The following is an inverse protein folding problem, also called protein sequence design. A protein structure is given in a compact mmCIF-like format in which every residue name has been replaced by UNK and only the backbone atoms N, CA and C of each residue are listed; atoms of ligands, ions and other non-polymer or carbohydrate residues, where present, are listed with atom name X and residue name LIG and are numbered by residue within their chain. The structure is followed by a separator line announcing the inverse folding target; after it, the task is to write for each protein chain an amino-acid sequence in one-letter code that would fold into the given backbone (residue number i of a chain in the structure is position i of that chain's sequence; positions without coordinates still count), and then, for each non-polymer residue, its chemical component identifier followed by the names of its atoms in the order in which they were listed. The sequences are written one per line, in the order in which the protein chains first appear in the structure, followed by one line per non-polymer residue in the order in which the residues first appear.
data_IF_373656375666
#
_entry.id   IF_373656375666
#
_cell.length_a   1.000
_cell.length_b   1.000
_cell.length_c   1.000
_cell.angle_alpha   90.00
_cell.angle_beta   90.00
_cell.angle_gamma   90.00
#
_symmetry.space_group_name_H-M   'P 1'
#
loop_
_entity.id
_entity.type
_entity.pdbx_description
1 polymer ?
#
# COMPACT_ATOMS: atom_id res chain seq x y z
N UNK A 1 -16.54 -13.72 -4.96
CA UNK A 1 -15.68 -15.04 -4.85
C UNK A 1 -14.74 -14.75 -3.86
N UNK A 2 -14.65 -15.58 -3.17
CA UNK A 2 -13.07 -15.38 -2.14
C UNK A 2 -12.02 -16.36 -2.79
N UNK A 3 -10.87 -15.18 -3.34
CA UNK A 3 -10.10 -16.12 -3.78
C UNK A 3 -9.38 -17.07 -2.70
N UNK A 4 -8.36 -17.56 -2.63
CA UNK A 4 -7.53 -18.46 -1.95
C UNK A 4 -6.21 -17.45 -1.48
N UNK A 5 -5.65 -17.93 -0.38
CA UNK A 5 -4.34 -17.35 0.27
C UNK A 5 -3.67 -17.14 -0.77
N UNK A 6 -2.95 -18.29 -1.64
CA UNK A 6 -1.93 -18.37 -2.75
C UNK A 6 -2.49 -17.87 -3.88
N UNK A 7 -3.29 -17.58 -4.03
CA UNK A 7 -4.19 -16.10 -5.45
C UNK A 7 -3.76 -14.77 -4.74
N UNK A 8 -4.36 -14.53 -3.55
CA UNK A 8 -3.59 -13.28 -2.99
C UNK A 8 -2.72 -12.70 -3.27
N UNK A 9 -1.43 -13.37 -2.46
CA UNK A 9 -0.27 -13.80 -2.18
C UNK A 9 0.20 -13.62 -4.06
N UNK A 10 -0.60 -14.59 -5.01
CA UNK A 10 0.29 -13.90 -6.44
C UNK A 10 -0.22 -12.64 -6.70
N UNK A 11 -1.37 -12.19 -6.92
CA UNK A 11 -1.33 -10.81 -6.95
C UNK A 11 -0.95 -10.25 -6.08
N UNK A 12 -0.30 -10.09 -4.95
CA UNK A 12 0.06 -9.00 -4.55
C UNK A 12 1.61 -9.30 -5.26
N UNK A 13 2.34 -10.21 -5.44
CA UNK A 13 2.95 -10.12 -5.82
C UNK A 13 3.47 -9.71 -7.79
N UNK A 14 2.24 -9.90 -8.01
CA UNK A 14 1.98 -8.91 -9.48
C UNK A 14 2.10 -7.63 -9.20
N UNK A 15 1.41 -7.25 -8.18
CA UNK A 15 0.96 -5.66 -7.86
C UNK A 15 2.58 -4.92 -7.54
N UNK A 16 3.83 -5.65 -7.01
CA UNK A 16 4.83 -5.25 -6.69
C UNK A 16 5.67 -4.84 -8.13
N UNK A 17 5.10 -5.40 -9.36
CA UNK A 17 5.58 -5.18 -10.22
C UNK A 17 5.68 -4.27 -11.20
N UNK A 18 4.03 -3.01 -10.53
CA UNK A 18 3.65 -2.47 -11.38
C UNK A 18 4.49 -0.55 -10.75
N UNK A 19 4.45 0.23 -12.13
CA UNK A 19 4.89 1.61 -11.91
C UNK A 19 3.80 2.36 -11.30
N UNK A 20 3.30 2.48 -10.12
CA UNK A 20 2.03 3.30 -9.36
C UNK A 20 2.62 4.91 -9.59
N UNK A 21 3.80 5.39 -9.60
CA UNK A 21 4.19 6.34 -9.64
C UNK A 21 4.60 7.49 -10.43
N UNK A 22 3.86 7.22 -11.50
CA UNK A 22 4.14 7.10 -12.78
C UNK A 22 3.88 8.76 -13.02
N UNK A 23 4.27 10.06 -13.79
CA UNK A 23 4.54 11.23 -13.78
C UNK A 23 3.12 11.95 -13.96
N UNK A 24 2.86 11.21 -15.56
CA UNK A 24 1.26 11.67 -15.84
C UNK A 24 0.42 11.71 -14.99
N UNK A 25 0.11 11.11 -13.79
CA UNK A 25 -1.08 10.68 -12.77
C UNK A 25 -0.73 11.61 -11.98
N UNK A 26 0.63 12.37 -11.55
CA UNK A 26 0.49 13.61 -10.88
C UNK A 26 -0.04 14.97 -11.53
N UNK A 27 0.02 15.04 -12.82
CA UNK A 27 -0.48 16.21 -13.69
C UNK A 27 -1.57 16.25 -13.42
N UNK A 28 -2.33 14.67 -14.25
CA UNK A 28 -4.32 14.78 -14.14
C UNK A 28 -4.83 14.86 -12.45
N UNK A 29 -3.64 14.94 -11.42
CA UNK A 29 -4.02 15.45 -10.13
C UNK A 29 -3.91 16.88 -9.61
N UNK A 30 -3.15 17.65 -11.05
CA UNK A 30 -2.98 19.35 -10.30
C UNK A 30 -1.67 19.11 -9.23
N UNK A 31 -1.03 18.18 -9.30
CA UNK A 31 0.19 17.66 -8.24
C UNK A 31 1.35 18.18 -9.07
N UNK A 32 2.33 18.74 -7.68
CA UNK A 32 3.46 19.12 -8.89
C UNK A 32 4.42 17.80 -8.20
N UNK A 33 5.25 17.20 -9.19
CA UNK A 33 6.38 15.93 -9.03
C UNK A 33 7.10 16.49 -7.87
N UNK A 34 7.25 15.60 -7.03
CA UNK A 34 7.85 15.62 -5.80
C UNK A 34 9.54 15.38 -5.62
N UNK A 35 9.91 14.63 -6.95
CA UNK A 35 11.11 14.54 -7.09
C UNK A 35 11.61 12.68 -7.27
N UNK A 36 12.86 12.39 -7.98
CA UNK A 36 13.29 11.41 -8.42
C UNK A 36 13.31 10.35 -6.63
N UNK A 37 13.92 11.06 -6.33
CA UNK A 37 14.55 10.91 -4.55
C UNK A 37 13.11 10.44 -3.85
N UNK A 38 12.25 11.64 -3.54
CA UNK A 38 11.23 11.01 -2.80
C UNK A 38 10.30 10.53 -3.32
N UNK A 39 9.65 10.23 -4.88
CA UNK A 39 9.11 9.32 -5.72
C UNK A 39 9.87 7.50 -4.89
N UNK A 40 11.14 7.65 -5.10
CA UNK A 40 12.24 5.61 -4.67
C UNK A 40 11.65 5.94 -3.07
N UNK A 41 11.33 6.97 -2.27
CA UNK A 41 10.89 6.44 -0.86
C UNK A 41 9.51 6.06 -0.59
N UNK A 42 8.39 7.03 -1.35
CA UNK A 42 7.12 6.71 -1.74
C UNK A 42 7.01 4.96 -2.22
N UNK A 43 7.84 4.63 -3.52
CA UNK A 43 7.56 2.97 -3.53
C UNK A 43 8.13 2.08 -2.95
N UNK A 44 9.40 2.47 -1.92
CA UNK A 44 9.60 1.77 -1.00
C UNK A 44 8.71 0.84 0.40
N UNK A 45 7.93 2.66 0.33
CA UNK A 45 6.85 2.45 1.32
C UNK A 45 5.89 0.73 0.91
N UNK A 46 5.36 1.57 -0.49
CA UNK A 46 3.98 0.55 -0.84
C UNK A 46 4.74 -0.49 -1.24
N UNK A 47 6.00 -0.91 -1.37
CA UNK A 47 6.42 -2.13 -1.03
C UNK A 47 6.64 -2.66 -0.20
N UNK A 48 7.11 -2.45 0.75
CA UNK A 48 7.30 -2.61 2.36
C UNK A 48 5.65 -2.89 3.12
N UNK A 49 4.89 -2.25 2.78
CA UNK A 49 3.54 -3.01 3.16
C UNK A 49 2.88 -3.85 2.01
N UNK A 50 3.22 -3.66 0.89
CA UNK A 50 3.21 -5.03 0.30
C UNK A 50 3.73 -6.34 0.76
N UNK A 51 4.88 -5.92 1.07
CA UNK A 51 5.12 -7.16 1.63
C UNK A 51 5.17 -7.75 3.21
N UNK A 52 4.19 -7.04 3.92
CA UNK A 52 3.65 -6.89 4.86
C UNK A 52 2.80 -7.92 5.12
N UNK A 53 1.92 -7.35 3.95
CA UNK A 53 0.36 -8.00 3.72
C UNK A 53 1.08 -9.89 3.25
N UNK A 54 1.58 -9.83 2.49
CA UNK A 54 2.32 -10.90 2.18
C UNK A 54 2.82 -12.08 3.21
N UNK A 55 3.66 -11.29 4.16
CA UNK A 55 4.32 -12.05 4.93
C UNK A 55 3.15 -12.45 6.42
N UNK A 56 1.64 -11.66 6.46
CA UNK A 56 0.76 -12.06 7.52
C UNK A 56 0.30 -13.01 6.94
N UNK A 57 -0.46 -12.92 5.40
CA UNK A 57 -1.04 -13.96 4.59
C UNK A 57 -0.39 -15.45 4.98
N UNK A 58 0.90 -15.50 5.29
CA UNK A 58 1.63 -17.08 5.33
C UNK A 58 1.04 -17.35 6.80
N UNK A 59 1.04 -16.55 7.31
CA UNK A 59 0.46 -17.60 8.97
C UNK A 59 -0.85 -17.41 8.94
N UNK A 60 -1.01 -18.75 9.92
CA UNK A 60 -2.03 -18.93 10.23
C UNK A 60 -2.55 -17.97 11.83
N UNK A 61 -3.66 -18.12 11.74
CA UNK A 61 -4.58 -17.56 13.03
C UNK A 61 -4.79 -15.91 12.49
N UNK A 62 -4.36 -15.55 11.95
CA UNK A 62 -3.54 -14.33 12.14
C UNK A 62 -5.00 -13.28 12.00
N UNK A 63 -5.30 -11.91 12.29
CA UNK A 63 -6.31 -10.71 12.18
C UNK A 63 -5.50 -10.24 11.14
N UNK A 64 -5.52 -9.48 9.99
CA UNK A 64 -4.72 -9.38 8.86
C UNK A 64 -5.47 -7.85 8.85
N UNK A 65 -6.70 -7.29 9.53
CA UNK A 65 -7.60 -6.17 9.70
C UNK A 65 -6.74 -5.44 10.75
N UNK A 66 -6.71 -6.22 12.28
CA UNK A 66 -5.64 -5.74 13.19
C UNK A 66 -4.55 -5.31 12.88
N UNK A 67 -3.83 -6.46 12.33
CA UNK A 67 -2.17 -6.06 12.04
C UNK A 67 -1.80 -5.04 11.18
N UNK A 68 -2.95 -4.83 10.47
CA UNK A 68 -3.15 -4.02 9.19
C UNK A 68 -2.96 -2.76 9.90
N UNK A 69 -4.36 -2.19 10.67
CA UNK A 69 -4.33 -1.18 11.77
C UNK A 69 -3.53 -0.49 12.67
N UNK A 70 -2.47 -1.56 13.49
CA UNK A 70 -1.25 -1.59 13.51
C UNK A 70 -0.06 -0.59 12.96
N UNK A 71 0.03 -1.62 11.76
CA UNK A 71 1.57 -0.93 10.99
C UNK A 71 0.84 0.56 10.71
N UNK A 72 -0.57 1.18 10.25
CA UNK A 72 -0.58 2.65 10.28
C UNK A 72 -0.49 3.36 11.61
N UNK A 73 -1.05 2.82 12.83
CA UNK A 73 -0.75 3.55 13.96
C UNK A 73 0.49 3.47 14.31
N UNK A 74 1.51 2.82 13.79
CA UNK A 74 3.05 2.96 13.95
C UNK A 74 3.85 3.52 12.64
N UNK A 75 2.73 4.04 11.60
CA UNK A 75 3.68 4.33 10.73
C UNK A 75 4.21 5.73 10.72
N UNK A 76 5.33 6.06 10.58
CA UNK A 76 5.94 7.56 10.79
C UNK A 76 6.34 8.54 9.61
N UNK A 77 5.48 9.29 9.06
CA UNK A 77 5.21 9.98 7.42
C UNK A 77 5.53 11.21 7.62
N UNK A 78 6.26 11.95 8.79
CA UNK A 78 7.18 13.50 8.82
C UNK A 78 8.27 13.23 7.42
N UNK A 79 8.75 12.48 7.39
CA UNK A 79 9.28 12.50 5.60
C UNK A 79 8.94 13.11 4.71
N UNK A 80 7.30 13.16 4.45
CA UNK A 80 6.36 12.89 3.32
C UNK A 80 5.75 14.49 3.35
N UNK A 81 4.55 14.93 2.37
CA UNK A 81 4.46 16.07 2.47
C UNK A 81 2.89 15.28 2.27
N UNK A 82 2.03 16.01 2.76
CA UNK A 82 0.22 15.27 2.71
C UNK A 82 0.03 14.94 1.22
N UNK A 83 0.28 15.68 0.40
CA UNK A 83 0.21 14.90 -1.15
C UNK A 83 0.82 13.50 -1.34
N UNK A 84 1.91 13.30 -1.11
CA UNK A 84 3.13 12.56 -1.11
C UNK A 84 2.02 10.84 -0.20
N UNK A 85 1.62 11.42 1.11
CA UNK A 85 1.01 10.46 1.71
C UNK A 85 -0.19 10.16 1.10
N UNK A 86 -1.06 10.70 0.63
CA UNK A 86 -2.53 10.41 0.32
C UNK A 86 -1.97 9.45 -1.25
N UNK A 87 -0.54 9.65 -1.93
CA UNK A 87 -0.93 8.76 -3.03
C UNK A 87 -0.47 7.96 -2.87
N UNK A 88 0.50 7.07 -1.61
CA UNK A 88 1.10 5.91 -1.01
C UNK A 88 -0.06 5.40 -0.32
N UNK A 89 -0.90 6.08 0.13
CA UNK A 89 -1.86 5.44 0.95
C UNK A 89 -3.09 4.74 -0.11
N UNK A 90 -3.33 5.92 -0.66
CA UNK A 90 -4.40 5.18 -2.17
C UNK A 90 -3.88 3.88 -2.62
N UNK A 91 -2.70 4.05 -3.21
CA UNK A 91 -1.70 2.86 -4.10
C UNK A 91 -2.16 1.70 -2.62
N UNK A 92 -1.82 1.94 -1.22
CA UNK A 92 -2.03 0.48 -0.48
C UNK A 92 -3.36 0.00 -0.36
N UNK A 93 -4.50 1.21 -0.72
CA UNK A 93 -5.73 0.75 0.00
C UNK A 93 -6.26 -0.16 -1.28
N UNK A 94 -5.47 -0.29 -2.62
CA UNK A 94 -5.72 -1.12 -3.64
C UNK A 94 -4.98 -2.57 -3.06
N UNK A 95 -3.85 -2.53 -2.66
CA UNK A 95 -3.27 -3.88 -2.31
C UNK A 95 -3.86 -4.06 -1.04
N UNK A 96 -4.70 -3.48 0.20
CA UNK A 96 -5.61 -3.90 0.78
C UNK A 96 -6.85 -4.72 0.53
N UNK A 97 -7.71 -3.97 -0.65
CA UNK A 97 -8.62 -4.81 -1.06
C UNK A 97 -8.51 -6.15 -2.28
N UNK A 98 -7.06 -6.43 -2.46
CA UNK A 98 -6.48 -7.24 -2.92
C UNK A 98 -6.93 -8.19 -1.96
N UNK A 99 -6.33 -8.34 -0.87
CA UNK A 99 -6.33 -9.28 0.55
C UNK A 99 -7.85 -9.18 1.04
N UNK A 100 -8.78 -8.57 0.91
CA UNK A 100 -10.01 -8.29 1.07
C UNK A 100 -9.87 -7.76 2.66
N UNK A 101 -9.28 -6.61 3.05
CA UNK A 101 -9.32 -5.65 4.12
C UNK A 101 -10.15 -5.04 4.17
N UNK A 102 -11.07 -4.67 4.74
CA UNK A 102 -12.03 -3.69 4.90
C UNK A 102 -11.69 -2.38 5.15
N UNK A 103 -11.26 -1.53 4.40
CA UNK A 103 -10.61 -0.43 4.15
C UNK A 103 -11.19 0.80 4.91
N UNK A 104 -12.77 0.72 4.96
CA UNK A 104 -13.96 1.82 5.60
C UNK A 104 -13.23 1.21 7.34
N UNK A 105 -13.02 0.42 7.80
CA UNK A 105 -12.52 0.52 8.68
C UNK A 105 -11.17 0.60 9.64
N UNK A 106 -10.51 0.88 8.51
CA UNK A 106 -8.75 1.65 8.50
C UNK A 106 -8.71 2.34 8.98
N UNK A 107 -8.34 3.14 10.22
CA UNK A 107 -8.12 4.55 10.49
C UNK A 107 -6.39 4.84 9.98
N UNK A 108 -6.40 5.98 9.58
CA UNK A 108 -4.79 6.00 8.55
C UNK A 108 -4.63 8.01 9.36
#
# INVERSE_FOLDING_TARGET
MNISTEEKIAHLEDFKTKDWLILDEWEDRDLKWPGDDVVEQMRLEILDFTNFLIFHLKKEGIDLQAETQKYYADWDTEYFKNEEVEFIVEIELIAMKIVGINVDEIII
#
